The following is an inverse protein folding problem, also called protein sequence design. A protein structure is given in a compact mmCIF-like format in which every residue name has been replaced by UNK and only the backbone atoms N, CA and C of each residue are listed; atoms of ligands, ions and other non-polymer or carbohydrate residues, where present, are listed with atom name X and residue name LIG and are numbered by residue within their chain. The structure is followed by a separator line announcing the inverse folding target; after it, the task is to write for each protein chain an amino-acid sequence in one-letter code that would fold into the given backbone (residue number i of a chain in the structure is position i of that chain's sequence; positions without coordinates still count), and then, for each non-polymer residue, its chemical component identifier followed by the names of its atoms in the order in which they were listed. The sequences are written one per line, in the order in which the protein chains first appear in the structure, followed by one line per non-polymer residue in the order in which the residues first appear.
data_IF_342717912369
#
_entry.id   IF_342717912369
#
_cell.length_a   1.000
_cell.length_b   1.000
_cell.length_c   1.000
_cell.angle_alpha   90.00
_cell.angle_beta   90.00
_cell.angle_gamma   90.00
#
_symmetry.space_group_name_H-M   'P 1'
#
loop_
_entity.id
_entity.type
_entity.pdbx_description
1 polymer ?
#
# COMPACT_ATOMS: atom_id res chain seq x y z
N UNK A 1 32.96 -30.20 62.72
CA UNK A 1 32.77 -29.75 61.25
C UNK A 1 32.10 -28.75 60.70
N UNK A 2 31.79 -27.41 61.20
CA UNK A 2 31.01 -26.07 60.80
C UNK A 2 31.15 -26.15 58.94
N UNK A 3 30.48 -26.61 58.28
CA UNK A 3 29.80 -25.47 57.19
C UNK A 3 29.23 -24.06 56.91
N UNK A 4 30.48 -23.10 57.03
CA UNK A 4 29.82 -21.88 57.11
C UNK A 4 29.37 -21.24 55.74
N UNK A 5 28.18 -21.07 56.31
CA UNK A 5 27.44 -20.28 55.06
C UNK A 5 28.11 -18.78 53.99
N UNK A 6 28.43 -19.51 53.21
CA UNK A 6 28.81 -18.20 52.24
C UNK A 6 27.55 -17.38 52.13
N UNK A 7 27.43 -16.19 52.90
CA UNK A 7 26.40 -14.89 52.58
C UNK A 7 26.87 -14.33 51.12
N UNK A 8 26.05 -14.69 49.97
CA UNK A 8 26.23 -13.63 48.77
C UNK A 8 25.84 -12.35 49.17
N UNK A 9 26.99 -11.39 49.10
CA UNK A 9 26.76 -10.16 49.42
C UNK A 9 26.04 -9.32 48.19
N UNK A 10 24.93 -8.73 48.44
CA UNK A 10 23.92 -8.17 47.02
C UNK A 10 24.49 -7.29 46.77
N UNK A 11 25.48 -6.74 47.95
CA UNK A 11 25.83 -5.07 47.95
C UNK A 11 26.88 -4.34 46.54
N UNK A 12 27.55 -5.58 45.69
CA UNK A 12 28.36 -4.87 44.73
C UNK A 12 27.85 -5.08 43.50
N UNK A 13 26.65 -5.53 42.68
CA UNK A 13 26.51 -5.32 41.40
C UNK A 13 25.66 -3.38 41.02
N UNK A 14 26.54 -2.98 41.24
CA UNK A 14 25.99 -1.66 40.41
C UNK A 14 26.22 -1.55 39.44
N UNK A 15 25.33 -2.48 38.63
CA UNK A 15 24.83 -1.85 37.24
C UNK A 15 24.14 -0.88 36.80
N UNK A 16 24.34 0.49 36.88
CA UNK A 16 23.54 1.64 36.81
C UNK A 16 23.31 1.44 35.46
N UNK A 17 22.20 0.97 34.92
CA UNK A 17 21.49 1.26 33.30
C UNK A 17 21.75 2.36 33.82
N UNK A 18 22.54 3.47 32.60
CA UNK A 18 22.01 4.51 32.35
C UNK A 18 20.75 4.77 31.13
N UNK A 19 20.08 5.25 32.16
CA UNK A 19 18.54 4.79 31.71
C UNK A 19 18.69 5.89 30.33
N UNK A 20 19.45 5.30 29.36
CA UNK A 20 19.33 5.33 27.84
C UNK A 20 17.77 4.91 27.21
N UNK A 21 17.04 5.64 27.66
CA UNK A 21 15.44 5.64 27.01
C UNK A 21 15.39 6.09 25.79
N UNK A 22 16.05 5.22 24.87
CA UNK A 22 15.97 5.47 23.74
C UNK A 22 14.26 5.85 23.35
N UNK A 23 13.70 6.80 23.16
CA UNK A 23 12.23 7.43 22.94
C UNK A 23 12.14 6.12 22.23
N UNK A 24 10.58 5.11 22.04
CA UNK A 24 10.06 4.30 20.85
C UNK A 24 10.09 5.29 19.60
N UNK A 25 10.11 4.73 18.61
CA UNK A 25 10.21 5.44 16.86
C UNK A 25 9.76 5.96 16.77
N UNK A 26 9.50 7.64 16.59
CA UNK A 26 8.04 8.32 16.47
C UNK A 26 7.44 8.22 14.91
N UNK A 27 6.55 7.40 15.03
CA UNK A 27 5.96 6.86 13.68
C UNK A 27 4.79 7.25 13.04
N UNK A 28 4.68 8.51 12.15
CA UNK A 28 3.80 9.16 12.05
C UNK A 28 3.34 8.47 10.48
N UNK A 29 1.91 8.77 10.35
CA UNK A 29 0.91 8.16 9.41
C UNK A 29 0.05 9.78 8.67
N UNK A 30 0.37 10.06 7.20
CA UNK A 30 0.18 10.97 6.54
C UNK A 30 -0.71 10.28 5.48
N UNK A 31 -2.29 10.58 5.75
CA UNK A 31 -3.78 10.35 4.84
C UNK A 31 -3.77 11.27 3.67
N UNK A 32 -2.68 11.30 2.32
CA UNK A 32 -3.48 12.77 2.05
C UNK A 32 -4.64 12.47 0.47
N UNK A 33 -5.41 13.40 0.62
CA UNK A 33 -6.27 13.39 -0.54
C UNK A 33 -7.64 12.61 0.45
N UNK A 34 -8.91 12.30 -0.21
CA UNK A 34 -9.84 11.94 0.32
C UNK A 34 -9.88 10.21 0.50
N UNK A 35 -8.89 9.64 -0.76
CA UNK A 35 -8.84 8.12 -0.11
C UNK A 35 -7.61 7.96 1.13
N UNK A 36 -6.57 8.60 0.72
CA UNK A 36 -5.72 8.48 2.25
C UNK A 36 -6.18 8.96 3.54
N UNK A 37 -7.36 10.08 3.60
CA UNK A 37 -8.02 10.47 4.73
C UNK A 37 -8.91 9.44 4.76
N UNK A 38 -9.79 8.51 4.09
CA UNK A 38 -10.65 7.25 4.20
C UNK A 38 -9.57 6.24 5.11
N UNK A 39 -8.19 5.97 4.51
CA UNK A 39 -7.36 5.04 5.15
C UNK A 39 -7.27 5.72 6.53
N UNK A 40 -6.79 6.08 6.79
CA UNK A 40 -6.51 7.05 8.09
C UNK A 40 -7.81 7.07 9.12
N UNK A 41 -8.59 7.07 8.82
CA UNK A 41 -10.18 7.04 9.51
C UNK A 41 -9.92 5.72 9.97
N UNK A 42 -9.72 4.60 8.70
CA UNK A 42 -10.08 2.87 8.66
C UNK A 42 -8.60 2.40 9.82
N UNK A 43 -7.42 3.36 9.53
CA UNK A 43 -6.46 3.13 10.62
C UNK A 43 -6.65 3.17 12.47
N UNK A 44 -7.20 4.26 12.31
CA UNK A 44 -7.70 4.58 13.96
C UNK A 44 -8.91 4.03 14.26
N UNK A 45 -9.97 3.61 13.65
CA UNK A 45 -10.67 2.59 13.78
C UNK A 45 -10.35 0.91 14.08
N UNK A 46 -9.36 0.55 13.48
CA UNK A 46 -8.71 -0.62 13.24
C UNK A 46 -8.14 -0.42 14.96
N UNK A 47 -7.98 0.97 15.62
CA UNK A 47 -7.34 0.93 16.58
C UNK A 47 -5.53 0.72 16.60
N UNK A 48 -4.66 0.93 15.46
CA UNK A 48 -3.62 0.79 15.19
C UNK A 48 -2.86 1.88 16.45
N UNK A 49 -1.72 1.35 17.50
CA UNK A 49 -1.50 1.90 18.45
C UNK A 49 0.08 2.62 17.72
N UNK A 50 0.51 3.44 18.42
CA UNK A 50 2.18 3.74 18.49
C UNK A 50 2.37 4.19 17.05
N UNK A 51 1.44 4.99 16.49
CA UNK A 51 1.39 6.12 15.32
C UNK A 51 0.76 7.03 15.57
N UNK A 52 0.94 8.62 14.92
CA UNK A 52 0.29 9.71 15.18
C UNK A 52 -0.24 9.72 13.43
N UNK A 53 -1.39 10.07 13.62
CA UNK A 53 -2.60 10.31 12.36
C UNK A 53 -2.43 11.96 11.82
N UNK A 54 -2.45 11.69 10.54
CA UNK A 54 -2.44 13.07 10.04
C UNK A 54 -3.68 12.78 8.69
N UNK A 55 -4.72 14.02 8.29
CA UNK A 55 -4.90 14.09 7.24
C UNK A 55 -4.57 15.24 6.86
N UNK A 56 -4.19 15.49 5.79
CA UNK A 56 -3.84 16.49 4.81
C UNK A 56 -4.64 16.36 3.62
N UNK A 57 -5.57 17.53 3.38
CA UNK A 57 -6.48 17.92 2.07
C UNK A 57 -6.38 18.83 1.47
N UNK A 58 -6.79 19.16 0.04
CA UNK A 58 -7.40 20.38 -0.30
C UNK A 58 -9.07 20.84 0.08
N UNK A 59 -9.66 19.75 0.51
CA UNK A 59 -11.33 19.61 0.07
C UNK A 59 -11.68 19.63 2.24
N UNK A 60 -12.45 21.12 2.67
CA UNK A 60 -12.01 21.26 3.92
C UNK A 60 -13.52 20.59 4.59
N UNK A 61 -14.77 19.88 3.72
CA UNK A 61 -15.46 19.22 3.80
C UNK A 61 -14.92 17.81 4.58
N UNK A 62 -14.48 17.00 3.46
CA UNK A 62 -13.57 15.84 3.70
C UNK A 62 -12.65 15.92 4.97
N UNK A 63 -11.95 17.02 5.72
CA UNK A 63 -11.02 17.55 6.48
C UNK A 63 -11.92 17.54 7.90
N UNK A 64 -13.39 17.76 7.54
CA UNK A 64 -14.61 18.02 8.88
C UNK A 64 -14.47 16.40 9.48
N UNK A 65 -14.70 15.63 8.22
CA UNK A 65 -15.56 14.26 8.72
C UNK A 65 -14.05 13.27 9.00
N UNK A 66 -12.96 13.49 8.53
CA UNK A 66 -11.71 13.06 9.23
C UNK A 66 -11.85 12.65 10.81
N UNK A 67 -11.32 11.63 11.17
CA UNK A 67 -11.33 11.07 12.88
C UNK A 67 -9.79 11.95 13.16
N UNK A 68 -8.85 11.83 12.15
CA UNK A 68 -7.52 12.30 12.82
C UNK A 68 -7.33 13.06 13.73
N UNK A 69 -6.65 12.90 14.44
CA UNK A 69 -6.40 13.84 15.79
C UNK A 69 -5.78 15.04 15.35
N UNK A 70 -4.91 15.13 13.85
CA UNK A 70 -4.02 15.94 13.51
C UNK A 70 -4.45 16.06 11.79
N UNK A 71 -5.47 17.46 11.55
CA UNK A 71 -6.00 17.88 10.23
C UNK A 71 -5.25 19.31 9.67
N UNK A 72 -4.41 19.01 8.40
CA UNK A 72 -3.86 20.13 7.69
C UNK A 72 -4.77 20.31 6.24
N UNK A 73 -5.40 21.33 6.32
CA UNK A 73 -5.62 21.88 5.09
C UNK A 73 -4.26 22.47 4.19
N UNK A 74 -4.47 22.27 2.80
CA UNK A 74 -3.31 22.79 2.20
C UNK A 74 -3.75 23.14 0.99
N UNK A 75 -3.05 24.55 0.52
CA UNK A 75 -3.30 24.76 -0.61
C UNK A 75 -4.94 25.90 -0.25
N UNK A 76 -5.10 26.54 0.67
CA UNK A 76 -6.05 26.97 1.05
C UNK A 76 -6.48 28.60 0.29
N UNK A 77 -5.32 28.93 -0.04
CA UNK A 77 -5.72 30.12 -1.32
C UNK A 77 -5.81 29.63 -2.32
N UNK A 78 -5.32 28.39 -2.68
CA UNK A 78 -5.19 28.06 -4.28
C UNK A 78 -6.59 27.63 -4.57
N UNK A 79 -7.15 26.83 -3.83
CA UNK A 79 -8.29 26.10 -4.01
C UNK A 79 -9.86 26.52 -3.01
N UNK A 80 -10.00 27.35 -1.74
CA UNK A 80 -10.47 28.16 -1.15
C UNK A 80 -11.47 26.69 -0.72
N UNK A 81 -10.56 25.93 -0.37
CA UNK A 81 -11.43 24.42 0.47
C UNK A 81 -12.08 23.58 -0.74
N UNK A 82 -12.30 23.97 -1.75
CA UNK A 82 -12.95 23.22 -2.98
C UNK A 82 -12.26 22.02 -3.53
N UNK A 83 -11.22 21.76 -3.31
CA UNK A 83 -10.89 20.52 -3.96
C UNK A 83 -9.80 20.87 -5.03
N UNK A 84 -8.78 19.73 -5.44
CA UNK A 84 -8.42 20.21 -7.15
C UNK A 84 -9.15 20.01 -7.78
N UNK A 85 -9.88 19.59 -7.90
CA UNK A 85 -10.64 19.07 -9.28
C UNK A 85 -10.61 18.11 -9.96
N UNK A 86 -9.98 17.09 -9.24
CA UNK A 86 -8.94 16.21 -10.36
C UNK A 86 -7.76 16.55 -11.08
N UNK A 87 -7.24 17.50 -10.83
CA UNK A 87 -5.66 17.91 -11.52
C UNK A 87 -4.50 17.89 -10.15
N UNK A 88 -3.30 17.06 -10.92
CA UNK A 88 -2.65 16.68 -9.91
C UNK A 88 -1.69 18.11 -9.56
N UNK A 89 -1.80 18.90 -10.92
CA UNK A 89 -0.56 20.17 -10.55
C UNK A 89 -1.04 21.18 -9.49
N UNK A 90 -2.57 21.12 -9.56
CA UNK A 90 -3.11 22.10 -8.16
C UNK A 90 -2.70 21.42 -7.03
N UNK A 91 -2.90 19.77 -6.71
CA UNK A 91 -2.62 19.24 -5.33
C UNK A 91 -1.09 19.59 -5.56
N UNK A 92 -0.43 19.50 -6.32
CA UNK A 92 1.60 19.63 -6.06
C UNK A 92 1.62 21.06 -5.86
N UNK A 93 0.74 22.18 -6.34
CA UNK A 93 0.79 23.47 -5.69
C UNK A 93 0.11 23.80 -4.44
N UNK A 94 -0.83 22.77 -4.22
CA UNK A 94 -1.58 23.03 -3.01
C UNK A 94 -0.29 22.90 -1.61
N UNK A 95 0.31 21.77 -2.16
CA UNK A 95 1.64 21.19 -0.83
C UNK A 95 2.42 22.27 -0.71
N UNK A 96 3.04 22.81 -2.17
CA UNK A 96 4.07 23.67 -2.22
C UNK A 96 3.59 25.13 -1.07
N UNK A 97 2.78 25.60 -1.70
CA UNK A 97 1.60 26.61 -0.71
C UNK A 97 2.07 26.56 0.34
N UNK A 98 1.96 25.44 1.44
CA UNK A 98 1.76 25.03 2.84
C UNK A 98 3.22 24.03 3.25
N UNK A 99 4.45 24.42 2.53
CA UNK A 99 5.97 23.34 2.95
C UNK A 99 5.79 23.70 4.22
N UNK A 100 5.69 24.81 5.33
CA UNK A 100 6.20 25.52 6.12
C UNK A 100 5.54 24.57 7.08
N UNK A 101 4.43 24.70 6.60
CA UNK A 101 3.39 23.54 7.85
C UNK A 101 3.32 22.17 7.85
N UNK A 102 3.90 21.63 6.88
CA UNK A 102 3.97 20.16 6.58
C UNK A 102 5.69 20.25 7.07
N UNK A 103 6.85 20.82 6.87
CA UNK A 103 7.75 20.36 7.88
C UNK A 103 7.80 20.49 9.32
N UNK A 104 6.93 21.22 9.72
CA UNK A 104 6.36 21.67 11.41
C UNK A 104 5.67 20.50 11.75
N UNK A 105 4.83 19.78 11.17
CA UNK A 105 4.36 18.28 11.45
C UNK A 105 5.19 17.17 11.18
N UNK A 106 5.77 16.85 10.31
CA UNK A 106 6.62 16.06 10.19
C UNK A 106 7.94 15.47 10.91
N UNK A 107 8.42 17.27 11.31
CA UNK A 107 9.47 16.87 12.18
C UNK A 107 10.07 16.21 13.33
N UNK A 108 11.15 15.34 13.38
CA UNK A 108 11.21 14.91 14.30
C UNK A 108 11.21 13.31 14.22
N UNK A 109 10.21 13.19 13.16
CA UNK A 109 9.92 12.02 12.92
C UNK A 109 11.06 10.55 12.88
N UNK A 110 10.73 10.04 13.29
CA UNK A 110 11.98 8.46 12.50
C UNK A 110 11.29 7.86 10.95
N UNK A 111 10.26 7.42 11.10
CA UNK A 111 9.27 7.07 9.98
C UNK A 111 8.21 8.07 9.74
N UNK A 112 7.74 7.90 8.32
CA UNK A 112 6.78 8.44 7.98
C UNK A 112 6.11 7.63 6.95
N UNK A 113 4.82 7.70 7.31
CA UNK A 113 3.66 7.08 5.77
C UNK A 113 3.21 7.56 5.26
N UNK A 114 3.45 7.72 4.06
CA UNK A 114 2.52 8.27 2.95
C UNK A 114 1.46 7.47 2.40
N UNK A 115 -0.08 7.75 2.57
CA UNK A 115 -1.02 6.97 2.15
C UNK A 115 -2.02 7.98 1.34
N UNK A 116 -1.98 7.56 -0.12
CA UNK A 116 -2.85 7.90 -0.99
C UNK A 116 -3.70 7.15 -1.77
N UNK A 117 -4.35 7.80 -2.43
CA UNK A 117 -5.38 6.80 -3.53
C UNK A 117 -4.58 7.85 -5.17
N UNK A 118 -3.89 6.94 -5.79
CA UNK A 118 -3.43 7.75 -6.89
C UNK A 118 -4.38 7.85 -7.56
N UNK A 119 -4.38 8.88 -8.72
CA UNK A 119 -5.10 9.32 -9.97
C UNK A 119 -6.37 10.38 -10.05
N UNK A 120 -6.01 10.79 -8.32
CA UNK A 120 -7.05 12.02 -7.86
C UNK A 120 -6.13 13.49 -8.32
N UNK A 121 -6.61 14.57 -7.45
CA UNK A 121 -6.07 15.63 -7.88
C UNK A 121 -5.04 15.88 -6.28
N UNK A 122 -5.70 15.88 -5.11
CA UNK A 122 -4.67 16.41 -4.14
C UNK A 122 -3.86 14.98 -3.56
N UNK A 123 -4.07 13.70 -3.92
CA UNK A 123 -3.33 12.88 -3.46
C UNK A 123 -2.32 12.53 -4.60
N UNK A 124 -2.44 12.43 -5.23
CA UNK A 124 -1.62 12.93 -6.48
C UNK A 124 -0.59 13.15 -6.82
N UNK A 125 -0.60 14.45 -6.81
CA UNK A 125 -0.17 15.91 -6.75
C UNK A 125 0.88 16.11 -5.76
N UNK A 126 -0.06 16.30 -4.68
CA UNK A 126 0.90 16.65 -2.90
C UNK A 126 1.48 15.23 -2.42
N UNK A 127 1.36 14.14 -2.85
CA UNK A 127 2.01 12.88 -1.94
C UNK A 127 3.59 12.94 -2.08
N UNK A 128 4.03 13.35 -3.87
CA UNK A 128 5.45 13.07 -4.39
C UNK A 128 6.30 14.48 -3.17
N UNK A 129 5.41 15.93 -3.08
CA UNK A 129 6.23 17.06 -2.39
C UNK A 129 6.14 16.92 -0.70
N UNK A 130 4.98 16.04 -0.17
CA UNK A 130 5.09 15.75 0.86
C UNK A 130 6.05 14.54 1.49
N UNK A 131 6.30 13.78 1.05
CA UNK A 131 7.25 12.38 0.50
C UNK A 131 8.66 13.34 0.53
N UNK A 132 8.98 13.83 -0.37
CA UNK A 132 10.40 14.45 -0.52
C UNK A 132 10.82 15.63 0.89
N UNK A 133 9.58 15.89 1.35
CA UNK A 133 10.18 17.07 2.59
C UNK A 133 10.59 15.99 3.57
N UNK A 134 9.29 14.98 4.00
CA UNK A 134 9.95 13.78 4.81
C UNK A 134 11.28 13.08 4.59
N UNK A 135 11.74 12.78 3.47
CA UNK A 135 12.85 12.21 3.34
C UNK A 135 13.73 13.31 3.86
N UNK A 136 13.80 14.26 3.37
CA UNK A 136 14.78 15.67 3.54
C UNK A 136 14.62 16.15 4.80
N UNK A 137 14.07 15.87 5.77
CA UNK A 137 13.80 15.29 7.68
C UNK A 137 14.68 14.52 8.06
N UNK A 138 15.27 13.18 7.10
CA UNK A 138 16.11 12.10 7.14
C UNK A 138 15.11 11.25 7.80
N UNK A 139 13.81 10.98 7.64
CA UNK A 139 12.72 9.98 8.38
C UNK A 139 12.60 8.91 7.02
N UNK A 140 12.71 7.88 7.57
CA UNK A 140 12.22 6.70 6.75
C UNK A 140 11.06 6.54 6.30
N UNK A 141 10.77 7.17 4.80
CA UNK A 141 9.38 7.67 4.11
C UNK A 141 9.14 6.12 3.23
N UNK A 142 7.89 5.99 3.53
CA UNK A 142 7.40 4.31 3.01
C UNK A 142 5.93 5.02 2.37
N UNK A 143 5.96 4.87 1.28
CA UNK A 143 5.11 5.18 0.37
C UNK A 143 3.73 4.03 0.02
N UNK A 144 2.60 4.09 0.87
CA UNK A 144 1.58 2.89 0.97
C UNK A 144 0.20 3.71 -0.10
N UNK A 145 -0.04 3.13 -1.55
CA UNK A 145 -1.05 3.96 -2.00
C UNK A 145 -1.96 3.03 -2.92
N UNK A 146 -2.91 3.21 -3.36
CA UNK A 146 -3.97 2.40 -4.07
C UNK A 146 -3.80 3.17 -5.91
N UNK A 147 -4.05 2.61 -6.56
CA UNK A 147 -4.27 2.40 -8.44
C UNK A 147 -5.48 2.43 -8.06
N UNK A 148 -6.46 3.40 -9.04
CA UNK A 148 -7.89 3.67 -9.05
C UNK A 148 -8.46 2.01 -10.21
N UNK A 149 -9.65 1.81 -10.30
CA UNK A 149 -10.34 1.39 -11.05
C UNK A 149 -10.35 1.12 -12.17
N UNK A 150 -10.39 -0.01 -12.90
CA UNK A 150 -10.34 0.55 -14.57
C UNK A 150 -11.61 1.27 -15.18
N UNK A 151 -13.13 1.23 -14.18
CA UNK A 151 -13.74 1.90 -14.33
C UNK A 151 -13.84 3.45 -14.01
N UNK A 152 -12.94 3.70 -13.19
CA UNK A 152 -12.81 5.14 -12.92
C UNK A 152 -12.48 5.92 -14.03
N UNK A 153 -11.97 5.46 -15.12
CA UNK A 153 -11.62 6.10 -16.30
C UNK A 153 -9.98 5.80 -17.26
N UNK A 154 -9.81 6.22 -18.29
CA UNK A 154 -7.84 6.06 -18.19
C UNK A 154 -7.42 7.15 -17.81
N UNK A 155 -8.27 9.00 -17.93
CA UNK A 155 -7.26 10.05 -17.32
C UNK A 155 -7.07 9.64 -15.85
N UNK A 156 -7.91 8.78 -15.20
CA UNK A 156 -6.94 8.61 -13.36
C UNK A 156 -5.92 7.78 -13.48
N UNK A 157 -6.15 6.90 -14.68
CA UNK A 157 -4.97 5.84 -14.83
C UNK A 157 -3.60 6.16 -15.10
N UNK A 158 -3.84 7.18 -16.11
CA UNK A 158 -2.77 8.25 -16.45
C UNK A 158 -2.20 8.75 -15.00
N UNK A 159 -3.01 9.56 -14.56
CA UNK A 159 -2.27 10.21 -13.50
C UNK A 159 -1.65 10.09 -12.52
N UNK A 160 -2.44 8.24 -12.28
CA UNK A 160 -2.03 7.54 -11.03
C UNK A 160 -0.34 6.92 -11.37
N UNK A 161 -0.25 6.84 -13.03
CA UNK A 161 1.26 6.13 -13.28
C UNK A 161 2.05 7.11 -13.53
N UNK A 162 1.87 8.43 -13.51
CA UNK A 162 3.11 9.45 -13.71
C UNK A 162 2.68 9.85 -11.83
N UNK A 163 1.62 10.07 -11.36
CA UNK A 163 2.51 10.27 -9.73
C UNK A 163 3.25 8.84 -9.08
N UNK A 164 2.80 8.30 -9.50
CA UNK A 164 3.61 6.63 -8.51
C UNK A 164 5.13 7.08 -9.28
N UNK A 165 4.94 7.35 -10.54
CA UNK A 165 6.43 7.62 -11.08
C UNK A 165 7.35 8.49 -10.14
N UNK A 166 6.17 9.69 -10.06
CA UNK A 166 7.38 10.98 -9.38
C UNK A 166 7.37 10.61 -7.74
N UNK A 167 6.70 9.71 -7.07
CA UNK A 167 6.64 8.88 -5.62
C UNK A 167 7.68 8.52 -5.43
N UNK A 168 7.86 7.80 -6.62
CA UNK A 168 8.86 6.28 -6.13
C UNK A 168 10.24 6.86 -6.43
N UNK A 169 10.36 7.85 -7.44
CA UNK A 169 11.97 8.96 -6.93
C UNK A 169 12.36 9.27 -5.49
N UNK A 170 11.31 9.65 -4.24
CA UNK A 170 11.46 10.17 -3.75
C UNK A 170 11.18 9.73 -2.48
N UNK A 171 10.12 8.30 -2.16
CA UNK A 171 10.32 7.71 -1.37
C UNK A 171 11.40 6.70 -0.92
N UNK A 172 11.68 6.24 0.16
CA UNK A 172 12.64 4.86 0.13
C UNK A 172 12.02 3.45 -0.01
N UNK A 173 10.77 3.46 0.24
CA UNK A 173 9.72 2.19 -0.42
C UNK A 173 8.67 2.92 -0.65
N UNK A 174 8.19 2.25 -2.04
CA UNK A 174 6.90 2.32 -2.18
C UNK A 174 5.85 0.78 -2.48
N UNK A 175 4.73 0.95 -1.77
CA UNK A 175 3.86 -0.36 -1.71
C UNK A 175 2.36 0.28 -2.70
N UNK A 176 2.40 -0.56 -3.54
CA UNK A 176 1.68 0.17 -4.87
C UNK A 176 0.10 -1.02 -4.51
N UNK A 177 -1.30 -1.23 -4.16
CA UNK A 177 -1.70 -1.68 -4.59
C UNK A 177 -2.92 -1.51 -5.44
N UNK A 178 -2.75 -2.30 -6.52
CA UNK A 178 -3.61 -1.91 -8.17
C UNK A 178 -5.44 -2.61 -7.38
N UNK A 179 -6.12 -1.53 -7.06
CA UNK A 179 -7.72 -1.85 -6.74
C UNK A 179 -8.43 -2.78 -7.95
N UNK A 180 -7.95 -3.08 -9.02
CA UNK A 180 -8.10 -3.58 -9.97
C UNK A 180 -8.26 -5.28 -9.52
N UNK A 181 -7.04 -5.51 -8.61
CA UNK A 181 -6.54 -7.14 -8.22
C UNK A 181 -7.50 -7.49 -7.04
N UNK A 182 -7.59 -6.28 -6.18
CA UNK A 182 -8.95 -6.77 -5.39
C UNK A 182 -10.11 -7.38 -5.60
N UNK A 183 -10.69 -6.52 -7.20
CA UNK A 183 -11.74 -7.21 -7.92
C UNK A 183 -11.79 -8.86 -7.72
N UNK A 184 -10.55 -9.45 -7.98
CA UNK A 184 -10.93 -11.30 -7.77
C UNK A 184 -10.97 -11.81 -6.96
N UNK A 185 -10.86 -10.60 -5.62
CA UNK A 185 -11.20 -11.35 -4.38
C UNK A 185 -12.17 -11.04 -3.86
N UNK A 186 -12.82 -9.92 -4.87
CA UNK A 186 -14.47 -10.08 -4.11
C UNK A 186 -15.20 -10.83 -4.98
N UNK A 187 -16.46 -10.66 -4.39
CA UNK A 187 -17.61 -11.36 -5.17
C UNK A 187 -18.24 -10.51 -6.30
N UNK A 188 -18.88 -10.71 -7.30
CA UNK A 188 -19.55 -10.09 -8.10
C UNK A 188 -20.93 -9.49 -7.72
N UNK A 189 -21.19 -9.76 -6.40
CA UNK A 189 -22.32 -9.19 -5.79
C UNK A 189 -21.76 -8.45 -5.05
N UNK A 190 -20.44 -7.88 -4.48
CA UNK A 190 -19.84 -6.92 -3.97
C UNK A 190 -20.45 -5.40 -4.14
N UNK A 191 -21.16 -4.78 -3.14
CA UNK A 191 -21.64 -3.21 -3.38
C UNK A 191 -20.37 -2.58 -3.43
N UNK A 192 -20.11 -0.98 -4.36
CA UNK A 192 -19.43 -0.69 -4.77
C UNK A 192 -18.65 0.05 -3.56
N UNK A 193 -19.25 0.53 -2.54
CA UNK A 193 -18.83 0.91 -1.06
C UNK A 193 -18.42 -0.15 -0.55
N UNK A 194 -18.33 -1.22 -1.09
CA UNK A 194 -17.66 -2.29 -0.04
C UNK A 194 -16.27 -2.49 -0.87
N UNK A 195 -16.15 -2.42 -2.25
CA UNK A 195 -14.67 -2.46 -2.74
C UNK A 195 -14.20 -1.19 -2.39
N UNK A 196 -14.49 0.06 -2.51
CA UNK A 196 -13.66 0.86 -1.97
C UNK A 196 -12.76 0.74 -0.33
N UNK A 197 -14.09 -0.09 0.04
CA UNK A 197 -13.40 0.10 1.83
C UNK A 197 -12.87 -1.10 2.22
N UNK A 198 -12.47 -1.94 1.24
CA UNK A 198 -11.66 -2.87 0.64
C UNK A 198 -10.16 -2.53 0.70
N UNK A 199 -10.28 -1.85 -0.60
CA UNK A 199 -9.11 -1.13 -0.59
C UNK A 199 -8.27 0.06 0.31
N UNK A 200 -9.06 0.27 1.09
CA UNK A 200 -8.84 1.31 2.39
C UNK A 200 -8.51 0.04 3.70
N UNK A 201 -9.12 -0.86 3.96
CA UNK A 201 -8.59 -1.93 4.36
C UNK A 201 -7.09 -2.33 4.38
N UNK A 202 -7.10 -3.36 3.24
CA UNK A 202 -5.48 -3.45 2.66
C UNK A 202 -4.09 -2.16 3.06
N UNK A 203 -4.88 -1.42 2.59
CA UNK A 203 -3.79 0.05 3.03
C UNK A 203 -3.55 0.29 4.45
N UNK A 204 -4.93 -0.12 5.10
CA UNK A 204 -4.30 -0.12 6.67
C UNK A 204 -3.36 -1.62 7.34
N UNK A 205 -3.99 -2.62 6.56
CA UNK A 205 -2.51 -3.74 6.62
C UNK A 205 -1.88 -3.63 6.38
N UNK A 206 -1.54 -2.79 5.54
CA UNK A 206 -0.27 -2.61 5.29
C UNK A 206 1.01 -1.83 5.69
N UNK A 207 0.18 -0.86 6.24
CA UNK A 207 0.72 0.47 7.69
C UNK A 207 0.69 -0.56 8.79
N UNK A 208 -0.12 -1.41 9.26
CA UNK A 208 -0.17 -2.04 10.77
C UNK A 208 0.90 -2.99 10.75
N UNK A 209 1.02 -4.05 9.49
CA UNK A 209 2.07 -4.89 9.28
C UNK A 209 3.31 -4.50 9.35
N UNK A 210 3.79 -3.40 9.13
CA UNK A 210 5.16 -2.65 9.20
C UNK A 210 4.81 -2.14 10.94
N UNK A 211 3.93 -1.26 11.09
CA UNK A 211 4.28 -0.51 12.45
C UNK A 211 4.16 -1.78 13.52
N UNK A 212 3.18 -2.48 13.73
CA UNK A 212 3.19 -3.62 14.88
C UNK A 212 4.37 -4.58 15.18
N UNK A 213 4.87 -4.47 14.32
CA UNK A 213 6.60 -4.61 14.26
C UNK A 213 7.85 -4.40 15.25
N UNK A 214 7.11 -2.80 14.78
CA UNK A 214 8.05 -1.81 15.59
C UNK A 214 7.33 -1.60 17.14
N UNK A 215 6.43 -1.38 16.98
CA UNK A 215 5.58 -0.65 18.52
C UNK A 215 4.93 -1.57 19.34
N UNK A 216 4.69 -2.51 19.16
CA UNK A 216 3.95 -3.59 19.61
C UNK A 216 5.03 -4.82 20.53
N UNK A 217 4.84 -4.70 21.99
CA UNK A 217 5.72 -5.52 22.18
C UNK A 217 5.31 -7.26 21.73
N UNK A 218 6.49 -7.82 21.51
CA UNK A 218 6.11 -9.24 20.81
C UNK A 218 7.09 -10.26 21.19
N UNK A 219 6.82 -11.46 21.31
CA UNK A 219 8.30 -12.25 21.69
C UNK A 219 9.71 -12.32 20.74
N UNK A 220 9.33 -11.73 19.44
CA UNK A 220 10.87 -11.23 18.41
C UNK A 220 10.33 -10.07 18.39
N UNK A 221 11.29 -9.00 18.98
CA UNK A 221 11.16 -7.78 18.66
C UNK A 221 12.03 -7.50 17.59
N UNK A 222 11.88 -6.56 16.69
CA UNK A 222 12.83 -6.18 15.59
C UNK A 222 12.96 -4.69 16.07
N UNK A 223 14.15 -4.20 15.86
CA UNK A 223 14.33 -3.09 16.01
C UNK A 223 14.20 -1.95 15.21
N UNK A 224 14.02 -0.67 14.89
CA UNK A 224 13.78 0.27 13.88
C UNK A 224 15.00 0.17 13.02
N UNK A 225 16.23 0.18 13.17
CA UNK A 225 17.70 -0.16 12.57
C UNK A 225 17.57 -1.10 11.86
N UNK A 226 16.63 -2.54 11.97
CA UNK A 226 16.65 -3.43 11.50
C UNK A 226 15.73 -3.21 9.94
N UNK A 227 14.33 -2.98 10.42
CA UNK A 227 12.91 -2.23 9.28
C UNK A 227 13.87 -1.33 8.15
N UNK A 228 14.57 -0.49 9.03
CA UNK A 228 15.35 0.86 8.31
C UNK A 228 16.21 0.22 6.93
N UNK A 229 16.99 -0.63 7.81
CA UNK A 229 17.69 -1.47 6.25
C UNK A 229 17.14 -2.56 5.44
N UNK A 230 16.25 -2.93 5.78
CA UNK A 230 15.18 -3.31 4.69
C UNK A 230 14.62 -2.49 3.94
N UNK A 231 14.20 -1.69 4.34
CA UNK A 231 12.75 -0.78 3.61
C UNK A 231 13.86 0.36 3.14
N UNK A 232 14.91 0.98 3.63
CA UNK A 232 15.85 1.97 2.72
C UNK A 232 16.54 1.85 1.64
N UNK A 233 15.81 2.87 0.50
CA UNK A 233 16.91 2.64 -0.75
C UNK A 233 16.05 1.82 -1.76
N UNK A 234 15.20 0.97 -1.04
CA UNK A 234 14.62 -0.55 -1.94
C UNK A 234 13.72 0.07 -3.19
N UNK A 235 13.46 0.79 -3.14
CA UNK A 235 12.34 1.31 -4.45
C UNK A 235 10.97 0.63 -4.19
N UNK A 236 10.46 -0.11 -5.39
CA UNK A 236 8.89 -0.76 -4.93
C UNK A 236 8.95 -2.40 -4.08
N UNK A 237 8.03 -2.05 -3.47
CA UNK A 237 7.34 -3.06 -2.58
C UNK A 237 6.65 -3.91 -2.85
N UNK A 238 6.72 -5.47 -2.45
CA UNK A 238 5.16 -5.77 -2.79
C UNK A 238 4.77 -6.67 -1.31
N UNK A 239 3.39 -6.76 -1.41
CA UNK A 239 2.82 -6.92 0.28
C UNK A 239 1.64 -8.32 -0.12
N UNK A 240 1.68 -9.25 0.92
CA UNK A 240 0.58 -10.19 1.24
C UNK A 240 0.55 -10.75 2.11
N UNK A 241 -1.00 -10.73 2.58
CA UNK A 241 -1.43 -10.67 4.01
C UNK A 241 -2.28 -12.60 3.87
N UNK A 242 -1.90 -13.13 4.55
CA UNK A 242 -2.75 -14.50 4.94
C UNK A 242 -3.26 -14.45 6.47
N UNK A 243 -4.60 -15.52 6.64
CA UNK A 243 -4.98 -15.67 7.80
C UNK A 243 -5.18 -16.91 8.42
N UNK A 244 -4.91 -18.58 8.60
CA UNK A 244 -5.41 -19.35 9.04
C UNK A 244 -5.57 -19.56 10.44
N UNK A 245 -6.61 -20.67 9.66
CA UNK A 245 -7.39 -21.16 11.01
C UNK A 245 -7.36 -22.66 11.23
N UNK A 246 -6.94 -23.49 12.74
CA UNK A 246 -7.01 -24.78 12.66
C UNK A 246 -5.58 -25.20 12.90
N UNK A 247 -5.70 -26.56 12.78
CA UNK A 247 -4.00 -27.39 13.11
C UNK A 247 -3.34 -26.95 12.31
N UNK A 248 -3.87 -26.74 10.99
CA UNK A 248 -2.44 -26.30 9.76
C UNK A 248 -2.23 -25.01 9.44
N UNK A 249 -2.82 -23.68 10.51
CA UNK A 249 -3.51 -22.41 10.26
C UNK A 249 -1.77 -21.69 9.78
N UNK A 250 -0.76 -22.11 9.90
CA UNK A 250 0.43 -21.04 9.87
C UNK A 250 0.60 -21.95 8.36
N UNK A 251 0.70 -22.49 8.28
CA UNK A 251 1.09 -23.61 6.53
C UNK A 251 -0.03 -22.58 5.75
N UNK A 252 -1.25 -22.64 6.10
CA UNK A 252 -2.72 -22.05 5.33
C UNK A 252 -1.90 -20.82 4.97
N UNK A 253 -1.65 -19.84 6.24
CA UNK A 253 -1.89 -18.03 6.58
C UNK A 253 -0.52 -17.90 5.61
N UNK A 254 0.73 -18.75 5.98
CA UNK A 254 1.89 -18.37 5.12
C UNK A 254 1.59 -18.70 3.36
N UNK A 255 0.73 -19.33 3.16
CA UNK A 255 0.23 -19.75 1.70
C UNK A 255 -0.83 -18.92 0.94
N UNK A 256 -1.74 -18.61 1.53
CA UNK A 256 -2.51 -17.14 1.60
C UNK A 256 -1.67 -16.19 1.42
N UNK A 257 -0.97 -16.12 2.07
CA UNK A 257 0.17 -14.42 2.24
C UNK A 257 1.03 -14.36 0.55
N UNK A 258 1.54 -15.77 0.17
CA UNK A 258 2.42 -15.85 -0.98
C UNK A 258 1.38 -15.38 -2.12
N UNK A 259 -0.40 -16.39 -2.07
CA UNK A 259 -0.84 -16.38 -2.89
C UNK A 259 -1.90 -15.21 -3.14
N UNK A 260 -1.41 -13.94 -2.24
CA UNK A 260 -2.46 -12.95 -2.42
C UNK A 260 -2.34 -12.53 -3.80
N UNK A 261 -3.25 -12.10 -4.31
CA UNK A 261 -3.74 -11.32 -5.89
C UNK A 261 -2.83 -10.02 -5.80
N UNK A 262 -2.18 -9.51 -4.68
CA UNK A 262 -1.54 -8.06 -4.50
C UNK A 262 -0.06 -8.62 -4.91
N UNK A 263 0.43 -10.31 -5.18
CA UNK A 263 1.81 -10.39 -5.46
C UNK A 263 1.54 -11.40 -6.88
N UNK A 264 0.42 -11.67 -6.91
CA UNK A 264 0.24 -12.94 -8.38
C UNK A 264 0.91 -12.84 -9.29
N UNK A 265 1.55 -11.88 -10.10
CA UNK A 265 1.82 -11.10 -11.62
C UNK A 265 3.22 -11.33 -10.89
N UNK A 266 3.66 -10.68 -9.99
CA UNK A 266 5.01 -10.60 -9.44
C UNK A 266 5.61 -11.73 -8.34
N UNK A 267 6.41 -12.77 -8.75
CA UNK A 267 6.36 -13.97 -7.63
C UNK A 267 7.62 -13.12 -6.91
N UNK A 268 7.53 -13.18 -5.35
CA UNK A 268 8.02 -12.74 -4.29
C UNK A 268 10.17 -13.03 -4.90
N UNK A 269 10.22 -13.83 -5.73
CA UNK A 269 10.96 -14.47 -6.17
C UNK A 269 12.08 -13.70 -6.53
N UNK A 270 13.38 -13.25 -5.94
CA UNK A 270 14.21 -12.52 -6.59
C UNK A 270 14.30 -11.11 -5.37
N UNK A 271 13.52 -10.76 -4.22
CA UNK A 271 13.43 -9.76 -3.29
C UNK A 271 14.59 -9.96 -2.79
N UNK A 272 15.24 -8.71 -2.66
CA UNK A 272 17.06 -9.03 -1.89
C UNK A 272 16.26 -8.97 -0.22
N UNK A 273 15.31 -8.84 0.34
CA UNK A 273 14.87 -8.16 1.78
C UNK A 273 13.52 -8.30 1.88
N UNK A 274 13.08 -9.47 2.91
CA UNK A 274 11.50 -9.59 3.36
C UNK A 274 11.41 -9.37 4.59
N UNK A 275 10.54 -8.92 4.79
CA UNK A 275 9.74 -8.80 6.12
C UNK A 275 8.67 -10.02 6.89
N UNK A 276 8.85 -10.40 7.75
CA UNK A 276 8.27 -11.53 8.16
C UNK A 276 7.55 -11.41 9.33
N UNK A 277 5.86 -11.02 9.46
CA UNK A 277 4.93 -10.21 10.61
C UNK A 277 4.32 -11.65 11.07
N UNK A 278 4.45 -12.19 12.16
CA UNK A 278 3.32 -13.31 12.18
C UNK A 278 2.92 -12.60 13.54
N UNK A 279 1.20 -12.67 13.41
CA UNK A 279 0.51 -12.24 14.91
C UNK A 279 -0.60 -13.50 15.32
N UNK A 280 -0.36 -13.65 16.37
CA UNK A 280 -1.08 -14.78 17.24
C UNK A 280 -1.67 -14.33 18.78
N UNK A 281 -2.44 -14.96 19.33
CA UNK A 281 -2.73 -15.13 20.69
C UNK A 281 -1.11 -15.64 21.35
N UNK A 282 -0.78 -14.69 23.17
CA UNK A 282 0.19 -15.17 23.26
C UNK A 282 -0.05 -17.13 24.28
N UNK A 283 -1.45 -17.03 24.01
CA UNK A 283 -1.53 -18.99 24.46
C UNK A 283 -1.62 -20.07 23.53
N UNK A 284 -1.90 -19.02 22.08
CA UNK A 284 -1.87 -20.28 20.63
C UNK A 284 -0.29 -20.49 20.09
N UNK A 285 0.31 -19.14 19.93
CA UNK A 285 1.73 -19.28 18.78
C UNK A 285 2.36 -19.49 19.44
N UNK A 286 2.96 -21.19 18.83
CA UNK A 286 3.78 -22.19 18.79
C UNK A 286 4.71 -22.16 18.04
N UNK A 287 6.37 -22.18 18.35
CA UNK A 287 8.21 -22.40 17.47
C UNK A 287 7.48 -23.22 16.53
N UNK A 288 7.05 -24.19 16.33
CA UNK A 288 6.91 -24.97 15.11
C UNK A 288 6.13 -24.23 13.86
N UNK A 289 4.91 -24.02 14.45
CA UNK A 289 3.90 -23.11 13.75
C UNK A 289 5.05 -22.08 12.91
N UNK A 290 5.60 -21.09 13.58
CA UNK A 290 6.80 -20.03 13.38
C UNK A 290 7.34 -20.43 12.47
N UNK A 291 8.21 -21.18 12.48
CA UNK A 291 9.63 -22.19 11.83
C UNK A 291 8.75 -22.54 10.32
N UNK A 292 7.71 -23.24 10.29
CA UNK A 292 6.85 -23.85 8.94
C UNK A 292 6.32 -22.72 8.51
N UNK A 293 6.08 -21.64 8.97
CA UNK A 293 5.50 -20.46 7.61
C UNK A 293 6.68 -20.04 7.52
N UNK A 294 8.27 -19.46 8.43
CA UNK A 294 8.72 -18.67 7.92
C UNK A 294 9.91 -19.64 6.36
N UNK A 295 9.86 -20.88 6.97
CA UNK A 295 10.13 -21.90 5.53
C UNK A 295 9.73 -21.75 4.51
N UNK A 296 8.29 -21.87 4.05
CA UNK A 296 7.70 -21.57 2.81
C UNK A 296 7.67 -20.40 2.34
N UNK A 297 7.59 -19.20 2.74
CA UNK A 297 8.00 -17.98 2.46
C UNK A 297 9.60 -17.76 2.07
N UNK A 298 10.42 -18.32 3.00
CA UNK A 298 12.04 -18.35 2.24
C UNK A 298 12.26 -19.24 1.10
N UNK A 299 11.70 -20.30 1.12
CA UNK A 299 11.69 -21.51 -0.24
C UNK A 299 11.46 -20.56 -1.38
N UNK A 300 9.92 -19.79 -1.28
CA UNK A 300 9.82 -18.96 -2.35
C UNK A 300 10.31 -17.49 -2.91
N UNK A 301 11.20 -16.89 -1.77
CA UNK A 301 11.17 -15.94 -1.66
C UNK A 301 12.99 -15.94 -2.44
N UNK A 302 13.78 -16.80 -1.21
CA UNK A 302 14.85 -16.71 -2.10
C UNK A 302 15.94 -15.54 -1.46
N UNK A 303 15.45 -15.02 -0.29
CA UNK A 303 16.27 -13.68 -0.10
C UNK A 303 16.99 -13.47 0.48
N UNK A 304 18.18 -12.47 0.19
CA UNK A 304 19.69 -11.67 0.84
C UNK A 304 19.41 -11.84 2.08
N UNK A 305 18.29 -10.83 2.65
CA UNK A 305 18.14 -10.70 3.98
C UNK A 305 16.66 -11.27 4.55
N UNK A 306 16.37 -11.25 5.60
CA UNK A 306 15.07 -11.37 6.46
C UNK A 306 14.82 -10.98 7.41
N UNK A 307 13.62 -10.04 7.29
CA UNK A 307 13.61 -9.79 9.36
C UNK A 307 12.51 -10.65 9.56
N UNK A 308 12.22 -11.01 10.58
CA UNK A 308 11.05 -11.78 11.50
C UNK A 308 11.21 -11.11 12.71
N UNK A 309 9.41 -11.15 12.60
CA UNK A 309 8.47 -10.37 14.09
C UNK A 309 7.44 -11.45 14.17
N UNK A 310 7.10 -11.31 15.66
CA UNK A 310 6.03 -12.33 16.49
C UNK A 310 5.55 -11.09 17.24
N UNK A 311 4.04 -10.99 16.71
CA UNK A 311 3.67 -10.07 17.50
C UNK A 311 2.53 -10.92 18.52
N UNK A 312 1.99 -10.31 18.96
CA UNK A 312 1.02 -10.57 20.41
C UNK A 312 -0.75 -9.84 19.88
N UNK A 313 -1.54 -10.84 19.70
CA UNK A 313 -2.83 -9.95 19.67
C UNK A 313 -4.08 -10.60 20.04
N UNK A 314 -4.59 -10.89 20.94
CA UNK A 314 -5.69 -11.32 21.71
C UNK A 314 -6.86 -11.35 20.69
N UNK A 315 -7.09 -10.41 20.41
CA UNK A 315 -8.56 -10.76 19.59
C UNK A 315 -8.18 -11.68 18.03
N UNK A 316 -7.18 -12.05 18.18
CA UNK A 316 -7.18 -13.54 16.76
C UNK A 316 -7.66 -14.60 17.31
N UNK A 317 -7.70 -14.86 18.14
CA UNK A 317 -8.06 -16.10 19.33
C UNK A 317 -7.38 -17.18 18.46
N UNK A 318 -8.29 -18.53 17.67
CA UNK A 318 -7.07 -19.72 17.30
C UNK A 318 -6.54 -19.44 15.92
N UNK A 319 -6.82 -17.87 15.28
CA UNK A 319 -6.11 -17.67 13.97
C UNK A 319 -4.88 -16.97 14.19
N UNK A 320 -4.08 -17.48 12.88
CA UNK A 320 -2.81 -17.07 12.88
C UNK A 320 -3.14 -15.94 11.70
N UNK A 321 -2.23 -14.65 11.94
CA UNK A 321 -2.24 -13.16 10.24
C UNK A 321 -0.23 -13.31 10.35
N UNK A 322 -0.40 -14.07 8.92
CA UNK A 322 1.13 -13.59 8.62
C UNK A 322 0.94 -12.52 7.56
N UNK A 323 1.90 -11.31 7.62
CA UNK A 323 1.96 -10.52 6.73
C UNK A 323 3.45 -10.74 6.14
N UNK A 324 3.90 -10.24 5.08
CA UNK A 324 4.91 -10.65 4.28
C UNK A 324 5.04 -9.33 3.59
N UNK A 325 6.29 -8.92 3.39
CA UNK A 325 6.60 -7.41 2.68
C UNK A 325 8.07 -7.76 2.27
N UNK A 326 8.20 -7.75 0.84
CA UNK A 326 9.35 -8.12 0.24
C UNK A 326 9.59 -6.99 -0.38
N UNK A 327 10.93 -6.71 -1.14
CA UNK A 327 11.58 -5.57 -1.14
C UNK A 327 12.72 -5.77 -1.81
N UNK A 328 13.80 -4.49 -2.83
CA UNK A 328 14.62 -4.52 -3.36
C UNK A 328 14.61 -5.82 -5.04
N UNK A 329 13.11 -5.83 -5.33
CA UNK A 329 13.47 -6.39 -6.79
C UNK A 329 14.36 -5.66 -7.94
N UNK A 330 14.73 -6.57 -8.63
CA UNK A 330 15.75 -6.01 -9.84
C UNK A 330 14.63 -5.42 -10.75
N UNK A 331 15.01 -4.11 -11.23
CA UNK A 331 14.36 -2.80 -12.02
C UNK A 331 13.96 -3.96 -13.18
N UNK A 332 14.75 -4.77 -13.95
CA UNK A 332 14.92 -5.57 -15.18
C UNK A 332 13.44 -6.73 -15.12
N UNK A 333 13.37 -7.16 -14.27
CA UNK A 333 12.25 -8.45 -13.74
C UNK A 333 11.16 -7.55 -13.96
N UNK A 334 10.77 -6.58 -12.73
CA UNK A 334 9.74 -6.25 -13.07
C UNK A 334 8.95 -5.45 -14.50
N UNK A 335 9.87 -4.53 -15.30
CA UNK A 335 9.73 -4.00 -16.78
C UNK A 335 9.45 -5.50 -17.63
N UNK A 336 10.31 -6.88 -17.64
CA UNK A 336 9.92 -7.87 -18.64
C UNK A 336 8.45 -8.45 -18.10
N UNK A 337 8.28 -8.38 -16.93
CA UNK A 337 6.75 -9.13 -16.64
C UNK A 337 5.55 -8.12 -16.62
N UNK A 338 5.66 -7.13 -16.58
CA UNK A 338 4.87 -5.91 -17.73
C UNK A 338 5.05 -5.81 -19.30
N UNK A 339 5.68 -6.48 -19.55
CA UNK A 339 6.22 -6.58 -21.30
C UNK A 339 5.29 -7.65 -21.44
N UNK A 340 5.63 -8.62 -20.62
CA UNK A 340 4.99 -9.79 -20.89
C UNK A 340 3.22 -10.00 -20.73
N UNK A 341 2.96 -9.28 -19.66
CA UNK A 341 1.51 -8.84 -19.82
C UNK A 341 0.93 -8.02 -20.43
N UNK A 342 1.54 -6.87 -21.51
CA UNK A 342 1.08 -6.01 -22.41
C UNK A 342 1.33 -7.16 -23.58
N UNK A 343 1.81 -7.96 -23.53
CA UNK A 343 2.17 -8.90 -24.79
C UNK A 343 0.73 -10.11 -25.17
N UNK A 344 0.46 -10.13 -23.70
CA UNK A 344 -0.61 -11.41 -23.76
C UNK A 344 -1.81 -10.76 -23.68
N UNK A 345 -2.05 -9.30 -23.93
CA UNK A 345 -3.27 -8.37 -24.46
C UNK A 345 -3.59 -8.78 -25.92
N UNK A 346 -3.87 -9.36 -26.07
CA UNK A 346 -4.18 -9.83 -27.95
C UNK A 346 -4.56 -8.59 -28.31
N UNK A 347 -4.04 -8.46 -29.68
CA UNK A 347 -4.41 -6.68 -30.22
C UNK A 347 -5.81 -6.95 -30.44
N UNK A 348 -6.34 -5.96 -30.32
CA UNK A 348 -8.01 -5.77 -30.85
C UNK A 348 -7.80 -5.56 -32.43
N UNK A 349 -8.52 -6.36 -32.72
CA UNK A 349 -8.47 -6.92 -34.16
C UNK A 349 -8.51 -4.87 -34.74
N UNK A 350 -8.38 -4.99 -36.07
CA UNK A 350 -7.79 -3.48 -36.37
C UNK A 350 -8.81 -2.74 -36.50
N UNK A 351 -9.20 -1.46 -36.16
CA UNK A 351 -10.49 -0.82 -36.54
C UNK A 351 -10.95 -0.84 -37.75
N UNK A 352 -12.33 -1.59 -38.37
CA UNK A 352 -12.74 -2.41 -39.56
C UNK A 352 -12.72 -0.76 -40.29
N UNK A 353 -12.06 -0.50 -41.56
CA UNK A 353 -12.01 0.59 -42.01
C UNK A 353 -13.44 0.78 -42.71
N UNK A 354 -14.25 1.64 -41.49
CA UNK A 354 -15.52 1.92 -41.95
C UNK A 354 -15.87 2.90 -43.37
N UNK A 355 -14.95 3.56 -44.02
CA UNK A 355 -14.75 4.21 -45.26
C UNK A 355 -14.85 3.16 -46.51
N UNK A 356 -14.65 1.97 -46.42
CA UNK A 356 -14.57 0.62 -47.37
C UNK A 356 -16.41 0.40 -47.31
N UNK A 357 -16.71 0.13 -46.01
CA UNK A 357 -18.08 -0.15 -45.84
C UNK A 357 -18.99 0.90 -46.50
N UNK A 358 -18.79 2.18 -45.91
CA UNK A 358 -19.46 3.12 -46.71
C UNK A 358 -19.55 3.24 -48.46
N UNK A 359 -18.09 3.23 -48.66
CA UNK A 359 -18.20 3.06 -49.77
C UNK A 359 -18.94 2.33 -50.98
N UNK A 360 -18.70 0.84 -50.33
CA UNK A 360 -19.61 -0.40 -50.91
C UNK A 360 -20.95 -0.18 -50.51
N UNK A 361 -21.05 0.72 -49.69
CA UNK A 361 -23.03 0.78 -49.41
C UNK A 361 -23.30 1.90 -50.06
N UNK A 362 -22.36 2.96 -50.55
CA UNK A 362 -22.35 4.21 -51.43
C UNK A 362 -23.02 3.83 -53.09
N UNK A 363 -22.06 2.33 -53.22
CA UNK A 363 -22.08 2.22 -54.63
C UNK A 363 -23.40 0.87 -55.05
N UNK A 364 -23.77 0.55 -53.79
CA UNK A 364 -24.97 -0.52 -54.18
C UNK A 364 -25.91 0.57 -54.36
N UNK A 365 -25.91 1.64 -53.50
CA UNK A 365 -26.89 2.67 -53.68
C UNK A 365 -27.01 3.54 -55.04
N UNK A 366 -25.96 3.89 -55.60
CA UNK A 366 -26.29 4.00 -56.76
C UNK A 366 -26.40 3.67 -57.60
N UNK A 367 -25.96 2.12 -58.32
CA UNK A 367 -27.23 1.06 -58.85
C UNK A 367 -28.09 1.51 -58.70
N UNK A 368 -29.07 1.13 -57.58
CA UNK A 368 -30.63 1.29 -57.47
C UNK A 368 -31.14 2.72 -58.15
N UNK A 369 -30.20 3.74 -57.80
CA UNK A 369 -31.01 5.31 -58.06
C UNK A 369 -31.05 5.56 -59.71
N UNK A 370 -30.54 4.70 -60.85
CA UNK A 370 -29.95 4.70 -62.21
C UNK A 370 -31.66 4.24 -62.96
N UNK A 371 -32.18 3.22 -62.22
CA UNK A 371 -33.73 2.91 -62.45
C UNK A 371 -34.77 3.79 -61.58
N UNK A 372 -36.12 3.97 -62.73
CA UNK A 372 -37.18 5.07 -62.60
C UNK A 372 -38.04 4.36 -61.34
N UNK A 373 -38.66 5.24 -60.24
CA UNK A 373 -38.69 4.33 -59.38
C UNK A 373 -40.26 3.11 -59.33
N UNK A 374 -40.64 3.81 -60.45
CA UNK A 374 -41.75 2.89 -61.08
C UNK A 374 -41.45 1.46 -61.43
N UNK A 375 -40.30 0.95 -61.88
CA UNK A 375 -39.49 -0.16 -62.17
C UNK A 375 -39.30 -1.08 -61.08
N UNK A 376 -38.93 -0.94 -59.77
CA UNK A 376 -38.84 -1.22 -58.96
C UNK A 376 -39.52 -2.27 -58.46
N UNK A 377 -39.49 -3.82 -58.34
CA UNK A 377 -39.93 -4.35 -57.97
C UNK A 377 -40.47 -4.33 -56.21
N UNK A 378 -41.14 -4.56 -55.40
CA UNK A 378 -40.98 -4.74 -53.66
C UNK A 378 -40.71 -6.33 -54.18
N UNK A 379 -39.35 -6.61 -53.55
CA UNK A 379 -39.14 -8.00 -52.99
C UNK A 379 -40.51 -8.57 -52.20
N UNK A 380 -41.64 -9.62 -52.50
CA UNK A 380 -42.33 -10.35 -51.76
C UNK A 380 -41.96 -10.68 -50.61
#
# INVERSE_FOLDING_TARGET
MQLEKLRFDESTTKFSFEEDRHPPARIKVIGIGGAGGNAVNRMIQARIEGVDFIAANTDVQALRSSMAPTKLQIGAKLTNGLGCGAVPERGRQAALEDTERIIELLDGSDMVFITAGMGGGTGTGAAPIIASLATELSALTVGVVTKPFQFEGRRRQTHADEGLRELKEVVDTLITIPNERLLHALGSETLLEESFRYADDVLCQAVQGISDIITMPGIVNVDFADVRTIMSGKGMALMGTGIGEGANRAIEAAQRAISSPLLEETSIKGAKGVLINITGTRQSLRLHEVDAAAKIIQEVADPEDTIFGAVYDENMGDRLKITVIATGFKHSEMEMARKAESARVAPMPAPVDERKDIDYRMSLIKENLDEPAFRRRRPD
#
